data_IF_378770352229
#
_entry.id   IF_378770352229
#
_cell.length_a   1.000
_cell.length_b   1.000
_cell.length_c   1.000
_cell.angle_alpha   90.00
_cell.angle_beta   90.00
_cell.angle_gamma   90.00
#
_symmetry.space_group_name_H-M   'P 1'
#
loop_
_entity.id
_entity.type
_entity.pdbx_description
1 polymer ?
#
# COMPACT_ATOMS: atom_id res chain seq x y z
N UNK A 1 -3.51 13.38 5.48
CA UNK A 1 -4.58 12.90 4.52
C UNK A 1 -5.52 12.67 4.63
N UNK A 2 -6.80 12.34 4.55
CA UNK A 2 -8.18 12.19 5.45
C UNK A 2 -8.37 10.48 5.38
N UNK A 3 -8.02 10.10 7.01
CA UNK A 3 -8.18 8.53 7.31
C UNK A 3 -9.23 8.49 6.96
N UNK A 4 -9.62 6.87 5.76
CA UNK A 4 -10.62 6.26 5.61
C UNK A 4 -11.06 5.10 6.51
N UNK A 5 -11.88 4.91 6.54
CA UNK A 5 -12.36 3.98 7.89
C UNK A 5 -13.50 2.95 7.32
N UNK A 6 -13.32 1.56 7.17
CA UNK A 6 -14.58 0.84 6.52
C UNK A 6 -15.49 0.45 8.10
N UNK A 7 -16.75 0.19 7.45
CA UNK A 7 -18.03 0.18 8.58
C UNK A 7 -17.70 -0.49 9.52
N UNK A 8 -17.00 -1.55 9.87
CA UNK A 8 -16.72 -1.81 11.08
C UNK A 8 -15.53 -1.06 11.95
N UNK A 9 -15.07 -0.87 11.48
CA UNK A 9 -13.48 0.63 11.96
C UNK A 9 -14.47 1.89 12.99
N UNK A 10 -15.92 1.84 12.81
CA UNK A 10 -16.40 3.18 13.19
C UNK A 10 -16.13 3.32 14.21
N UNK A 11 -16.24 1.92 15.56
CA UNK A 11 -15.68 2.45 16.93
C UNK A 11 -14.17 2.57 17.38
N UNK A 12 -13.07 2.58 15.85
CA UNK A 12 -11.77 3.27 16.04
C UNK A 12 -11.99 4.52 15.75
N UNK A 13 -12.65 5.06 14.61
CA UNK A 13 -12.45 5.93 14.28
C UNK A 13 -13.43 7.11 15.39
N UNK A 14 -13.93 6.62 15.77
CA UNK A 14 -14.71 7.68 17.11
C UNK A 14 -13.97 7.69 18.12
N UNK A 15 -13.06 6.91 18.26
CA UNK A 15 -11.79 6.99 19.46
C UNK A 15 -10.73 7.83 19.18
N UNK A 16 -10.54 7.59 17.66
CA UNK A 16 -9.64 8.72 17.00
C UNK A 16 -9.98 9.88 17.04
N UNK A 17 -11.09 10.21 17.12
CA UNK A 17 -11.35 11.54 16.36
C UNK A 17 -11.07 12.14 18.00
N UNK A 18 -11.99 11.65 18.90
CA UNK A 18 -12.04 11.89 20.10
C UNK A 18 -10.30 12.16 20.63
N UNK A 19 -9.42 11.59 20.29
CA UNK A 19 -8.04 11.59 21.15
C UNK A 19 -7.55 12.71 20.06
N UNK A 20 -7.61 12.62 18.65
CA UNK A 20 -7.63 14.47 17.85
C UNK A 20 -8.21 15.84 18.75
N UNK A 21 -9.30 15.69 19.31
CA UNK A 21 -9.97 16.62 20.00
C UNK A 21 -9.40 17.20 21.20
N UNK A 22 -8.89 16.23 21.96
CA UNK A 22 -8.17 16.01 23.01
C UNK A 22 -6.47 17.00 22.79
N UNK A 23 -6.25 16.44 21.97
CA UNK A 23 -4.72 16.91 21.45
C UNK A 23 -4.53 18.16 21.01
N UNK A 24 -5.79 19.01 20.32
CA UNK A 24 -6.12 20.03 20.14
C UNK A 24 -6.32 20.97 20.90
N UNK A 25 -7.22 20.28 22.32
CA UNK A 25 -7.49 21.16 23.19
C UNK A 25 -6.24 21.37 24.63
N UNK A 26 -5.19 20.28 24.58
CA UNK A 26 -4.07 20.29 24.96
C UNK A 26 -3.26 22.04 24.79
N UNK A 27 -2.85 21.78 23.71
CA UNK A 27 -2.19 22.59 22.86
C UNK A 27 -2.82 24.31 23.47
N UNK A 28 -3.77 24.41 23.81
CA UNK A 28 -4.69 25.83 23.69
C UNK A 28 -4.99 25.86 25.29
N UNK A 29 -4.85 24.63 26.35
CA UNK A 29 -5.17 25.01 27.23
C UNK A 29 -4.13 24.44 28.42
N UNK A 30 -3.89 25.11 29.30
CA UNK A 30 -2.92 24.95 30.71
C UNK A 30 -3.28 23.60 31.67
N UNK A 31 -4.63 22.53 31.28
CA UNK A 31 -4.43 21.33 31.78
C UNK A 31 -3.89 20.45 31.12
N UNK A 32 -3.63 19.56 32.06
CA UNK A 32 -2.81 18.46 31.71
C UNK A 32 -3.61 17.37 31.71
N UNK A 33 -3.94 17.38 30.26
CA UNK A 33 -4.78 16.17 29.23
C UNK A 33 -4.05 14.38 29.24
N UNK A 34 -2.89 14.52 29.00
CA UNK A 34 -2.29 13.63 28.93
C UNK A 34 -2.46 12.48 29.06
N UNK A 35 -2.41 12.02 30.31
CA UNK A 35 -3.15 11.26 31.02
C UNK A 35 -4.48 10.39 30.05
N UNK A 36 -5.57 11.17 29.80
CA UNK A 36 -6.68 11.12 28.95
C UNK A 36 -6.35 10.67 27.51
N UNK A 37 -5.23 10.61 27.37
CA UNK A 37 -4.90 10.77 25.83
C UNK A 37 -4.57 9.39 25.78
N UNK A 38 -3.48 9.04 26.61
CA UNK A 38 -2.98 8.04 26.60
C UNK A 38 -3.70 6.91 27.11
N UNK A 39 -4.79 7.16 27.75
CA UNK A 39 -6.12 5.92 27.73
C UNK A 39 -6.41 5.84 26.98
N UNK A 40 -7.35 6.67 26.04
CA UNK A 40 -8.04 7.01 25.04
C UNK A 40 -6.70 6.00 24.06
N UNK A 41 -5.80 6.36 23.77
CA UNK A 41 -4.78 5.53 22.58
C UNK A 41 -4.58 3.92 23.33
N UNK A 42 -4.52 3.68 24.17
CA UNK A 42 -4.42 2.50 24.55
C UNK A 42 -5.64 1.16 24.65
N UNK A 43 -7.08 2.40 24.40
CA UNK A 43 -8.25 1.62 24.32
C UNK A 43 -8.65 1.87 22.85
N UNK A 44 -7.94 2.56 22.13
CA UNK A 44 -8.24 2.70 20.70
C UNK A 44 -7.73 1.25 20.30
N UNK A 45 -5.84 1.28 20.69
CA UNK A 45 -5.42 0.01 20.33
C UNK A 45 -5.57 -1.12 20.90
N UNK A 46 -6.28 -1.33 21.91
CA UNK A 46 -6.60 -2.74 22.17
C UNK A 46 -7.91 -3.18 21.70
N UNK A 47 -8.95 -1.95 21.01
CA UNK A 47 -10.16 -2.20 20.55
C UNK A 47 -9.83 -3.01 18.80
N UNK A 48 -8.73 -2.08 18.41
CA UNK A 48 -8.24 -2.46 16.79
C UNK A 48 -7.54 -3.61 16.53
N UNK A 49 -7.03 -4.31 18.12
CA UNK A 49 -6.38 -5.50 18.00
C UNK A 49 -7.63 -6.62 18.23
N UNK A 50 -8.75 -6.48 18.61
CA UNK A 50 -9.94 -6.96 18.69
C UNK A 50 -10.58 -7.06 17.77
N UNK A 51 -11.01 -5.91 17.11
CA UNK A 51 -11.41 -6.00 15.64
C UNK A 51 -10.89 -6.70 14.54
N UNK A 52 -9.55 -6.53 14.36
CA UNK A 52 -8.71 -7.33 13.48
C UNK A 52 -8.58 -8.72 13.90
N UNK A 53 -8.46 -9.27 15.05
CA UNK A 53 -8.37 -10.30 15.20
C UNK A 53 -10.06 -11.35 15.07
N UNK A 54 -10.63 -10.73 14.60
CA UNK A 54 -11.64 -11.39 14.42
C UNK A 54 -12.84 -11.05 13.43
N UNK A 55 -12.22 -10.60 12.50
CA UNK A 55 -12.74 -10.45 11.45
C UNK A 55 -13.35 -11.56 10.25
N UNK A 56 -14.15 -10.80 9.62
CA UNK A 56 -14.94 -12.37 8.78
C UNK A 56 -14.53 -12.51 7.80
N UNK A 57 -14.82 -13.03 6.84
CA UNK A 57 -13.78 -13.18 5.24
C UNK A 57 -14.50 -11.95 4.56
N UNK A 58 -15.49 -11.79 4.54
CA UNK A 58 -15.96 -10.59 4.22
C UNK A 58 -15.37 -9.18 4.06
N UNK A 59 -15.04 -8.98 5.58
CA UNK A 59 -14.35 -7.65 6.13
C UNK A 59 -12.50 -7.76 5.84
N UNK A 60 -12.05 -9.04 5.53
CA UNK A 60 -10.74 -9.57 5.26
C UNK A 60 -10.56 -8.60 3.78
N UNK A 61 -11.73 -9.15 3.08
CA UNK A 61 -11.55 -8.93 1.47
C UNK A 61 -12.42 -7.24 1.59
N UNK A 62 -12.80 -6.45 2.10
CA UNK A 62 -12.98 -4.88 2.48
C UNK A 62 -11.24 -4.29 2.95
N UNK A 63 -10.44 -5.21 3.74
CA UNK A 63 -9.21 -4.25 3.91
C UNK A 63 -7.95 -5.01 2.80
N UNK A 64 -8.60 -5.89 2.10
CA UNK A 64 -7.59 -6.07 0.95
C UNK A 64 -8.00 -4.73 -0.45
N UNK A 65 -8.90 -4.09 0.04
CA UNK A 65 -9.74 -3.38 -1.09
C UNK A 65 -9.32 -1.92 -0.47
N UNK A 66 -8.85 -1.79 0.77
CA UNK A 66 -9.13 -0.17 1.20
C UNK A 66 -8.47 0.93 0.49
N UNK A 67 -9.30 1.98 0.60
CA UNK A 67 -9.03 3.10 -0.68
C UNK A 67 -7.60 3.20 -0.24
N UNK A 68 -6.68 3.32 1.09
CA UNK A 68 -5.66 3.78 1.50
C UNK A 68 -4.52 2.07 1.63
N UNK A 69 -5.26 1.13 1.23
CA UNK A 69 -4.18 0.41 1.10
C UNK A 69 -2.61 0.46 0.69
N UNK A 70 -1.74 -0.11 1.01
CA UNK A 70 -0.36 0.74 -0.04
C UNK A 70 0.01 -0.33 -1.46
N UNK A 71 0.31 0.19 -2.03
CA UNK A 71 0.69 -0.37 -3.73
C UNK A 71 2.23 -0.52 -3.51
N UNK A 72 2.71 -1.17 -5.00
CA UNK A 72 3.85 -1.60 -5.05
C UNK A 72 4.80 -0.56 -4.83
N UNK A 73 4.76 0.65 -5.77
CA UNK A 73 5.29 1.72 -5.54
C UNK A 73 5.93 2.09 -4.17
N UNK A 74 4.85 2.08 -3.21
CA UNK A 74 4.97 2.20 -1.76
C UNK A 74 6.08 1.10 -0.98
N UNK A 75 5.66 0.18 -1.62
CA UNK A 75 6.54 -0.94 -1.08
C UNK A 75 8.00 -0.91 -1.35
N UNK A 76 8.20 -0.34 -2.83
CA UNK A 76 9.68 -0.01 -3.53
C UNK A 76 10.34 1.13 -2.78
N UNK A 77 9.49 2.20 -2.50
CA UNK A 77 9.92 3.13 -1.61
C UNK A 77 10.40 2.92 -0.59
N UNK A 78 9.60 2.16 0.06
CA UNK A 78 9.69 1.69 1.76
C UNK A 78 11.18 0.18 2.05
N UNK A 79 11.26 -0.31 0.86
CA UNK A 79 11.90 -1.14 1.27
C UNK A 79 13.35 -1.27 0.36
N UNK A 80 13.21 -0.60 -0.47
CA UNK A 80 14.41 -0.85 -1.50
C UNK A 80 15.19 0.56 -1.84
N UNK A 81 16.47 0.37 -2.48
CA UNK A 81 17.12 1.68 -2.90
C UNK A 81 17.57 1.55 -4.06
N UNK A 82 18.10 2.05 -4.74
CA UNK A 82 18.58 2.55 -6.42
C UNK A 82 17.78 1.63 -7.29
N UNK A 83 16.43 2.28 -6.91
CA UNK A 83 15.04 1.60 -7.86
C UNK A 83 15.11 2.44 -9.14
N UNK A 84 15.58 1.60 -10.30
CA UNK A 84 15.29 1.92 -11.76
C UNK A 84 14.03 1.03 -12.48
N UNK A 85 12.91 1.97 -12.63
CA UNK A 85 12.19 1.39 -13.72
C UNK A 85 12.48 1.25 -15.26
N UNK A 86 11.96 0.30 -15.43
CA UNK A 86 12.26 -0.62 -17.00
C UNK A 86 10.86 -0.66 -17.71
N UNK A 87 10.96 -0.05 -18.97
CA UNK A 87 9.79 0.79 -19.39
C UNK A 87 9.25 -0.41 -20.62
N UNK A 88 8.20 -0.80 -20.97
CA UNK A 88 8.00 -1.74 -22.41
C UNK A 88 8.03 -3.06 -22.94
N UNK A 89 7.54 -3.49 -23.42
CA UNK A 89 7.26 -4.98 -23.40
C UNK A 89 8.49 -5.63 -24.92
N UNK A 90 9.04 -4.37 -25.57
CA UNK A 90 9.98 -4.13 -27.18
C UNK A 90 8.72 -4.81 -27.98
N UNK A 91 7.50 -4.91 -28.25
CA UNK A 91 6.63 -5.54 -28.85
C UNK A 91 5.43 -4.49 -29.26
N UNK A 92 4.86 -3.96 -28.37
CA UNK A 92 3.69 -3.22 -28.32
C UNK A 92 3.49 -1.58 -28.02
N UNK A 93 3.64 -1.84 -26.50
CA UNK A 93 3.73 -0.45 -25.44
C UNK A 93 4.42 -1.29 -24.07
N UNK A 94 4.43 -0.03 -23.57
CA UNK A 94 4.47 0.18 -21.61
C UNK A 94 3.20 -0.21 -21.25
N UNK A 95 2.73 -0.74 -20.41
CA UNK A 95 1.60 -1.28 -19.79
C UNK A 95 1.88 -0.56 -18.26
N UNK A 96 1.33 0.69 -17.85
CA UNK A 96 1.21 1.29 -16.60
C UNK A 96 0.98 0.84 -15.48
N UNK A 97 0.10 -0.19 -15.65
CA UNK A 97 -0.49 -0.83 -14.50
C UNK A 97 0.48 -1.98 -13.62
N UNK A 98 1.64 -2.07 -14.93
CA UNK A 98 2.80 -2.85 -14.13
C UNK A 98 3.77 -2.29 -14.04
N UNK A 99 4.52 -2.47 -13.19
CA UNK A 99 5.72 -1.41 -12.74
C UNK A 99 7.31 -2.39 -12.58
N UNK A 100 7.81 -2.17 -12.41
CA UNK A 100 9.37 -3.13 -12.65
C UNK A 100 10.29 -2.87 -12.92
N UNK A 101 11.34 -3.19 -12.43
CA UNK A 101 12.79 -2.89 -12.80
C UNK A 101 13.89 -3.70 -11.68
N UNK A 102 15.28 -3.15 -11.98
CA UNK A 102 15.97 -3.14 -10.83
C UNK A 102 15.90 -2.43 -9.91
N UNK A 103 16.29 -3.07 -8.54
CA UNK A 103 16.51 -1.91 -7.17
C UNK A 103 17.93 -2.83 -6.51
N UNK A 104 17.86 -2.49 -4.82
CA UNK A 104 18.88 -3.19 -4.15
C UNK A 104 17.85 -3.50 -3.06
N UNK A 105 17.62 -4.61 -2.86
CA UNK A 105 17.21 -5.22 -1.33
C UNK A 105 17.99 -5.85 -0.52
N UNK A 106 18.27 -5.11 0.77
CA UNK A 106 19.32 -5.09 1.70
C UNK A 106 20.91 -5.31 1.09
N UNK A 107 20.94 -4.69 -0.29
CA UNK A 107 22.35 -4.24 -0.66
C UNK A 107 22.51 -5.21 -1.70
N UNK A 108 21.68 -6.56 -1.78
CA UNK A 108 21.53 -7.51 -3.01
C UNK A 108 20.74 -6.72 -4.03
N UNK A 109 21.23 -7.12 -5.19
CA UNK A 109 20.72 -6.76 -6.54
C UNK A 109 19.49 -7.47 -6.67
N UNK A 110 18.19 -7.14 -7.03
CA UNK A 110 16.72 -7.78 -7.26
C UNK A 110 16.33 -6.82 -8.47
N UNK A 111 15.51 -7.83 -9.09
CA UNK A 111 14.31 -7.42 -10.09
C UNK A 111 12.91 -7.31 -9.52
N UNK A 112 12.46 -6.33 -9.17
CA UNK A 112 11.10 -5.80 -8.72
C UNK A 112 9.62 -6.29 -10.05
N UNK A 113 8.74 -6.68 -9.43
CA UNK A 113 7.67 -6.38 -10.25
C UNK A 113 6.51 -6.32 -9.54
N UNK A 114 5.57 -5.50 -10.09
CA UNK A 114 4.06 -5.51 -9.44
C UNK A 114 2.75 -4.73 -10.28
N UNK A 115 1.77 -5.05 -9.52
CA UNK A 115 0.89 -4.36 -10.12
C UNK A 115 0.80 -3.01 -9.48
N UNK A 116 0.52 -2.21 -10.35
CA UNK A 116 0.53 -0.46 -10.03
C UNK A 116 -1.10 0.21 -9.72
N UNK A 117 -2.11 -0.12 -8.97
CA UNK A 117 -3.01 0.85 -8.87
C UNK A 117 -2.73 2.38 -9.17
N UNK A 118 -3.75 3.22 -9.10
CA UNK A 118 -3.75 4.64 -8.95
C UNK A 118 -4.48 5.13 -7.05
N UNK A 119 -3.69 6.41 -7.01
CA UNK A 119 -4.01 6.66 -6.03
C UNK A 119 -6.08 7.73 -6.25
N UNK A 120 -5.45 8.82 -6.88
CA UNK A 120 -6.41 9.36 -7.43
C UNK A 120 -7.73 8.82 -8.73
N UNK A 121 -8.77 9.01 -9.28
CA UNK A 121 -9.27 9.01 -10.34
C UNK A 121 -8.45 9.03 -11.47
N UNK A 122 -7.48 9.85 -11.92
CA UNK A 122 -6.76 10.22 -12.95
C UNK A 122 -5.63 8.96 -13.11
N UNK A 123 -5.08 9.14 -11.95
CA UNK A 123 -4.02 7.63 -11.89
C UNK A 123 -5.02 6.19 -12.25
N UNK A 124 -5.87 6.26 -11.62
CA UNK A 124 -6.57 4.96 -11.57
C UNK A 124 -6.61 4.60 -12.65
N UNK A 125 -7.25 5.46 -13.88
CA UNK A 125 -7.90 5.60 -15.27
C UNK A 125 -6.45 5.28 -16.12
N UNK A 126 -5.43 6.43 -15.89
CA UNK A 126 -4.09 5.96 -16.55
C UNK A 126 -3.39 4.43 -16.17
N UNK A 127 -3.49 3.58 -15.22
CA UNK A 127 -3.13 2.39 -14.73
C UNK A 127 -4.34 1.54 -14.77
N UNK A 128 -5.62 1.70 -15.06
CA UNK A 128 -6.15 0.49 -15.87
C UNK A 128 -6.41 0.08 -14.68
N UNK A 129 -7.03 0.97 -13.28
CA UNK A 129 -6.88 0.06 -12.05
C UNK A 129 -6.21 -0.97 -11.85
N UNK A 130 -4.92 -0.80 -12.04
CA UNK A 130 -4.12 -2.11 -11.61
C UNK A 130 -4.53 -3.63 -12.81
N UNK A 131 -5.15 -3.62 -13.76
CA UNK A 131 -5.94 -4.35 -14.52
C UNK A 131 -4.71 -4.22 -15.40
N UNK A 132 -3.56 -5.39 -16.12
CA UNK A 132 -2.83 -5.77 -16.97
C UNK A 132 -3.08 -6.19 -18.18
N UNK A 133 -2.73 -5.15 -19.10
CA UNK A 133 -3.41 -5.52 -20.43
C UNK A 133 -1.86 -6.61 -20.86
N UNK A 134 -2.16 -7.49 -22.18
CA UNK A 134 -1.42 -8.56 -22.41
C UNK A 134 0.04 -7.98 -22.96
N UNK A 135 0.19 -6.83 -23.22
CA UNK A 135 1.32 -6.40 -23.05
C UNK A 135 2.55 -5.89 -21.97
N UNK A 136 1.44 -6.03 -21.03
CA UNK A 136 1.87 -5.55 -19.40
C UNK A 136 2.77 -7.15 -19.39
N UNK A 137 2.05 -8.22 -19.31
CA UNK A 137 2.65 -9.57 -18.90
C UNK A 137 3.84 -9.75 -19.61
N UNK A 138 3.88 -9.55 -20.89
CA UNK A 138 4.73 -9.56 -21.78
C UNK A 138 6.21 -8.67 -21.01
N UNK A 139 5.89 -7.28 -20.67
CA UNK A 139 6.54 -6.55 -19.81
C UNK A 139 7.07 -7.23 -19.00
N UNK A 140 6.03 -8.07 -17.74
CA UNK A 140 6.71 -8.75 -16.52
C UNK A 140 7.46 -9.61 -16.94
N UNK A 141 7.13 -10.78 -18.70
CA UNK A 141 7.95 -11.45 -18.69
C UNK A 141 9.26 -11.49 -18.91
N UNK A 142 9.54 -10.53 -20.19
CA UNK A 142 10.91 -9.62 -20.05
C UNK A 142 11.70 -9.38 -19.15
N UNK A 143 11.27 -9.10 -18.16
CA UNK A 143 12.01 -8.36 -16.59
C UNK A 143 12.57 -10.03 -16.20
N UNK A 144 11.48 -10.69 -16.18
CA UNK A 144 11.55 -12.24 -15.68
C UNK A 144 13.13 -12.83 -15.91
N UNK A 145 13.03 -12.53 -17.61
CA UNK A 145 14.21 -13.14 -18.42
C UNK A 145 15.32 -13.09 -18.04
N UNK A 146 15.16 -11.15 -18.05
CA UNK A 146 16.16 -10.36 -17.44
C UNK A 146 17.06 -10.94 -16.10
N UNK A 147 16.48 -10.90 -15.51
CA UNK A 147 16.87 -11.30 -14.16
C UNK A 147 17.13 -12.58 -13.90
N UNK A 148 16.89 -14.12 -14.69
CA UNK A 148 17.13 -15.00 -14.93
C UNK A 148 18.74 -15.04 -15.81
N UNK A 149 18.75 -14.59 -16.89
CA UNK A 149 20.53 -14.25 -17.59
C UNK A 149 21.27 -13.40 -16.31
N UNK A 150 20.91 -12.69 -15.66
CA UNK A 150 21.79 -12.29 -14.84
C UNK A 150 21.94 -12.93 -12.99
N UNK A 151 20.91 -13.80 -12.94
CA UNK A 151 21.41 -14.76 -11.75
C UNK A 151 20.57 -14.11 -10.51
N UNK A 152 19.62 -12.77 -11.14
CA UNK A 152 18.98 -11.42 -10.17
C UNK A 152 18.05 -12.68 -9.45
N UNK A 153 17.00 -12.38 -8.15
CA UNK A 153 16.11 -12.90 -7.88
C UNK A 153 14.94 -11.99 -8.35
N UNK A 154 13.49 -12.17 -8.22
CA UNK A 154 12.58 -11.73 -8.34
C UNK A 154 11.76 -11.62 -7.12
N UNK A 155 11.02 -10.67 -7.04
CA UNK A 155 10.15 -10.15 -6.13
C UNK A 155 9.02 -9.55 -6.70
N UNK A 156 8.08 -10.58 -6.43
CA UNK A 156 6.62 -10.30 -7.22
C UNK A 156 5.57 -9.69 -6.73
N UNK A 157 4.98 -8.47 -6.42
CA UNK A 157 3.54 -7.94 -5.63
C UNK A 157 2.35 -7.88 -6.32
N UNK A 158 1.54 -8.86 -5.85
CA UNK A 158 0.71 -8.99 -6.38
C UNK A 158 -0.68 -8.22 -5.98
N UNK A 159 -1.17 -7.40 -6.65
CA UNK A 159 -2.23 -6.08 -6.57
C UNK A 159 -3.04 -5.77 -7.77
N UNK A 160 -3.98 -6.88 -8.40
CA UNK A 160 -4.77 -6.58 -9.27
C UNK A 160 -6.18 -7.50 -9.15
N UNK A 161 -7.32 -6.37 -9.43
CA UNK A 161 -8.67 -7.14 -9.55
C UNK A 161 -8.83 -8.32 -10.33
N UNK A 162 -8.41 -8.51 -11.64
CA UNK A 162 -8.05 -9.31 -12.63
C UNK A 162 -7.20 -8.89 -13.76
#
# INVERSE_FOLDING_TARGET
MKTAFLDFEQPIAELEAKIEELRFAQDDSATDISEEIQRLQKKSAALTKEIYGKLTPWQVAQVARHPQRPYTLDYIAALFSDFEELHGDRSFADDPSIVGGLARFNGQSVIVIGHQKGRDTKEKIFRNFGMPRPEGYRKAMRLMRLAERFAIPVLSFVDTPG
#
